data_IF_076147906479
#
_entry.id   IF_076147906479
#
_cell.length_a   1.000
_cell.length_b   1.000
_cell.length_c   1.000
_cell.angle_alpha   90.00
_cell.angle_beta   90.00
_cell.angle_gamma   90.00
#
_symmetry.space_group_name_H-M   'P 1'
#
loop_
_entity.id
_entity.type
_entity.pdbx_description
1 polymer ?
#
# COMPACT_ATOMS: atom_id res chain seq x y z
N UNK A 1 -16.61 8.49 1.65
CA UNK A 1 -16.73 8.36 3.31
C UNK A 1 -18.13 8.83 3.25
N UNK A 2 -19.11 8.51 3.79
CA UNK A 2 -20.44 9.67 4.85
C UNK A 2 -20.13 10.52 5.85
N UNK A 3 -19.70 9.60 6.30
CA UNK A 3 -19.36 10.45 7.65
C UNK A 3 -18.16 11.90 7.15
N UNK A 4 -17.15 11.76 6.32
CA UNK A 4 -16.94 13.27 6.02
C UNK A 4 -17.89 14.08 4.88
N UNK A 5 -18.73 13.37 4.42
CA UNK A 5 -19.51 14.48 3.80
C UNK A 5 -20.49 15.28 5.05
N UNK A 6 -20.56 14.94 5.84
CA UNK A 6 -21.31 15.38 6.58
C UNK A 6 -20.26 16.52 7.56
N UNK A 7 -19.82 16.50 7.48
CA UNK A 7 -18.95 17.64 7.76
C UNK A 7 -18.31 18.59 6.57
N UNK A 8 -18.41 18.71 5.59
CA UNK A 8 -18.49 19.71 4.32
C UNK A 8 -19.43 20.94 4.56
N UNK A 9 -18.74 21.96 4.33
CA UNK A 9 -19.13 23.17 4.47
C UNK A 9 -19.16 23.82 2.96
N UNK A 10 -20.61 24.31 2.26
CA UNK A 10 -21.16 24.79 1.62
C UNK A 10 -21.81 23.59 0.38
N UNK A 11 -22.33 23.88 -0.25
CA UNK A 11 -22.80 23.15 -1.33
C UNK A 11 -22.25 21.59 -1.82
N UNK A 12 -22.94 20.47 -1.96
CA UNK A 12 -22.42 19.24 -2.07
C UNK A 12 -22.46 18.91 -3.41
N UNK A 13 -21.21 18.88 -4.76
CA UNK A 13 -21.79 18.68 -5.43
C UNK A 13 -21.57 17.02 -6.07
N UNK A 14 -22.06 16.21 -6.53
CA UNK A 14 -22.50 14.97 -6.78
C UNK A 14 -21.91 14.59 -8.15
N UNK A 15 -20.54 14.06 -8.62
CA UNK A 15 -20.15 13.39 -9.64
C UNK A 15 -19.72 12.25 -10.20
N UNK A 16 -19.96 11.40 -11.39
CA UNK A 16 -19.60 10.56 -11.58
C UNK A 16 -18.00 10.31 -11.84
N UNK A 17 -17.44 9.23 -11.21
CA UNK A 17 -15.67 9.40 -11.21
C UNK A 17 -15.57 7.61 -11.65
N UNK A 18 -15.11 7.58 -13.01
CA UNK A 18 -14.44 6.52 -13.04
C UNK A 18 -13.40 5.75 -12.22
N UNK A 19 -13.51 4.75 -11.91
CA UNK A 19 -12.91 3.93 -10.86
C UNK A 19 -11.79 2.44 -12.15
N UNK A 20 -10.63 2.35 -11.46
CA UNK A 20 -9.63 1.79 -12.22
C UNK A 20 -9.44 0.56 -11.23
N UNK A 21 -9.52 -0.85 -11.67
CA UNK A 21 -8.54 -2.14 -11.05
C UNK A 21 -7.45 -1.63 -10.45
N UNK A 22 -6.85 -1.83 -9.31
CA UNK A 22 -5.32 -1.76 -8.84
C UNK A 22 -4.07 -2.29 -10.03
N UNK A 23 -4.56 -4.07 -10.11
CA UNK A 23 -3.48 -4.59 -11.09
C UNK A 23 -3.91 -4.22 -12.44
N UNK A 24 -4.89 -3.10 -13.04
CA UNK A 24 -4.76 -2.60 -14.10
C UNK A 24 -3.87 -1.30 -14.44
N UNK A 25 -3.61 -0.61 -13.69
CA UNK A 25 -3.14 0.39 -12.87
C UNK A 25 -1.62 -0.06 -13.10
N UNK A 26 -1.22 -1.10 -12.40
CA UNK A 26 0.13 -2.14 -12.34
C UNK A 26 1.03 -2.45 -14.24
N UNK A 27 -0.49 -2.82 -14.78
CA UNK A 27 -0.05 -2.78 -16.36
C UNK A 27 0.74 -1.84 -17.14
N UNK A 28 0.55 -0.23 -16.42
CA UNK A 28 1.76 0.53 -17.24
C UNK A 28 2.10 1.31 -16.53
N UNK A 29 2.12 1.14 -14.84
CA UNK A 29 3.31 2.03 -14.19
C UNK A 29 4.07 0.92 -13.63
N UNK A 30 5.38 1.46 -13.63
CA UNK A 30 6.47 0.84 -13.37
C UNK A 30 7.00 0.94 -11.01
N UNK A 31 6.44 1.97 -11.15
CA UNK A 31 6.34 2.50 -9.42
C UNK A 31 5.12 3.19 -9.30
N UNK A 32 4.76 2.85 -8.09
CA UNK A 32 2.89 3.57 -7.50
C UNK A 32 3.32 3.95 -6.29
N UNK A 33 3.04 5.11 -5.83
CA UNK A 33 2.90 5.83 -5.02
C UNK A 33 1.44 5.59 -4.70
N UNK A 34 1.28 4.65 -2.99
CA UNK A 34 -0.06 4.71 -2.14
C UNK A 34 0.02 5.20 -1.56
N UNK A 35 -0.92 6.50 -1.61
CA UNK A 35 -1.31 7.05 0.07
C UNK A 35 -3.07 7.08 -0.12
N UNK A 36 -3.63 6.37 0.55
CA UNK A 36 -5.41 5.59 0.31
C UNK A 36 -5.90 5.42 2.02
N UNK A 37 -4.95 6.11 3.04
CA UNK A 37 -5.78 6.28 4.17
C UNK A 37 -6.22 5.29 4.61
N UNK A 38 -5.94 3.99 4.93
CA UNK A 38 -6.29 2.98 5.87
C UNK A 38 -6.54 1.99 4.57
N UNK A 39 -6.87 2.14 3.17
CA UNK A 39 -7.27 1.26 2.30
C UNK A 39 -6.09 0.29 1.80
N UNK A 40 -4.76 0.34 2.21
CA UNK A 40 -3.75 -0.50 1.24
C UNK A 40 -3.71 -1.90 1.76
N UNK A 41 -3.98 -1.63 2.79
CA UNK A 41 -3.97 -3.68 2.63
C UNK A 41 -4.94 -4.18 1.78
N UNK A 42 -5.87 -3.80 1.54
CA UNK A 42 -7.28 -4.23 0.75
C UNK A 42 -6.68 -3.60 -0.91
N UNK A 43 -6.35 -3.21 -1.06
CA UNK A 43 -4.89 -2.87 -2.31
C UNK A 43 -4.01 -4.06 -2.87
N UNK A 44 -3.68 -4.03 -1.53
CA UNK A 44 -2.52 -5.23 -1.87
C UNK A 44 -2.76 -6.70 -1.64
N UNK A 45 -3.80 -6.43 -1.14
CA UNK A 45 -5.13 -8.40 -0.87
C UNK A 45 -5.67 -7.96 -2.68
N UNK A 46 -5.54 -7.03 -3.10
CA UNK A 46 -6.48 -7.47 -4.92
C UNK A 46 -5.15 -7.74 -6.04
N UNK A 47 -4.19 -7.53 -5.58
CA UNK A 47 -3.39 -8.05 -6.65
C UNK A 47 -2.50 -9.54 -5.93
N UNK A 48 -1.63 -10.02 -7.59
CA UNK A 48 -1.30 -11.06 -7.32
C UNK A 48 0.54 -10.61 -7.62
N UNK A 49 0.85 -12.09 -7.17
CA UNK A 49 2.30 -12.13 -7.62
C UNK A 49 3.00 -11.71 -8.98
N UNK A 50 2.33 -11.99 -10.00
CA UNK A 50 2.26 -11.90 -11.60
C UNK A 50 2.04 -10.15 -11.32
N UNK A 51 1.77 -9.48 -10.65
CA UNK A 51 1.07 -8.43 -11.14
C UNK A 51 2.07 -7.28 -10.61
N UNK A 52 3.05 -8.28 -9.60
CA UNK A 52 4.24 -6.99 -9.25
C UNK A 52 5.55 -7.03 -9.87
N UNK A 53 5.56 -7.72 -11.23
CA UNK A 53 6.89 -8.37 -11.52
C UNK A 53 7.03 -7.30 -12.77
N UNK A 54 8.54 -6.42 -12.17
CA UNK A 54 9.12 -5.45 -12.64
C UNK A 54 8.59 -4.37 -11.87
N UNK A 55 7.49 -4.04 -11.00
CA UNK A 55 6.73 -3.13 -10.22
C UNK A 55 7.56 -3.15 -9.16
N UNK A 56 7.14 -1.70 -8.22
CA UNK A 56 7.18 -1.34 -6.83
C UNK A 56 6.32 -0.93 -6.47
N UNK A 57 5.94 -0.73 -5.38
CA UNK A 57 4.74 -0.15 -4.73
C UNK A 57 5.40 0.47 -3.45
N UNK A 58 5.45 1.96 -3.01
CA UNK A 58 5.92 2.76 -2.19
C UNK A 58 4.45 3.11 -1.82
N UNK A 59 4.23 2.89 -0.10
CA UNK A 59 3.27 3.36 0.81
C UNK A 59 3.58 3.82 1.88
N UNK A 60 2.33 4.47 2.39
CA UNK A 60 2.22 4.84 3.92
C UNK A 60 1.31 3.50 4.96
N UNK A 61 2.00 3.24 6.14
CA UNK A 61 1.31 2.37 6.73
C UNK A 61 0.61 2.72 7.73
N UNK A 62 -0.44 3.25 8.21
CA UNK A 62 -1.45 4.44 9.31
C UNK A 62 -1.35 3.41 10.62
N UNK A 63 -1.23 2.18 10.42
CA UNK A 63 -1.77 1.82 11.50
C UNK A 63 -1.50 -0.06 11.45
N UNK A 64 -1.10 -1.00 12.80
CA UNK A 64 -0.97 -2.12 13.16
C UNK A 64 -1.73 -2.97 12.53
N UNK A 65 -2.95 -2.44 12.69
CA UNK A 65 -3.83 -3.75 11.89
C UNK A 65 -3.51 -3.61 10.58
N UNK A 66 -3.20 -2.57 9.35
CA UNK A 66 -2.74 -2.50 8.37
C UNK A 66 -1.26 -3.20 8.06
N UNK A 67 -0.81 -2.56 8.72
CA UNK A 67 0.93 -3.54 8.63
C UNK A 67 0.58 -5.35 8.90
N UNK A 68 -0.13 -5.60 9.51
CA UNK A 68 -0.27 -6.81 10.08
C UNK A 68 -1.05 -7.79 8.92
N UNK A 69 -2.11 -7.06 8.50
CA UNK A 69 -2.62 -7.20 6.82
C UNK A 69 -1.48 -7.44 5.55
N UNK A 70 -0.99 -6.59 5.84
CA UNK A 70 -0.32 -6.47 4.82
C UNK A 70 1.15 -7.43 4.86
N UNK A 71 1.75 -7.58 5.91
CA UNK A 71 2.57 -8.70 6.14
C UNK A 71 2.28 -10.05 5.65
N UNK A 72 0.96 -10.34 5.96
CA UNK A 72 0.74 -11.47 5.72
C UNK A 72 0.07 -12.00 4.55
N UNK A 73 -0.09 -10.73 3.99
CA UNK A 73 -0.49 -11.12 2.14
C UNK A 73 0.88 -11.21 1.43
N UNK A 74 1.91 -10.58 2.12
CA UNK A 74 3.25 -10.47 1.47
C UNK A 74 3.80 -11.68 1.78
N UNK A 75 3.96 -12.53 2.44
CA UNK A 75 4.21 -13.55 2.73
C UNK A 75 3.54 -15.12 2.30
N UNK A 76 2.34 -14.19 2.10
CA UNK A 76 1.07 -15.61 1.44
C UNK A 76 2.09 -15.24 -0.31
N UNK A 77 1.73 -14.55 -0.61
CA UNK A 77 2.17 -14.38 -2.15
C UNK A 77 4.17 -14.02 -2.14
N UNK A 78 4.65 -14.69 -1.55
CA UNK A 78 6.13 -14.34 -1.93
C UNK A 78 6.46 -12.73 -2.11
N UNK A 79 6.06 -11.56 -1.82
CA UNK A 79 6.49 -10.14 -1.60
C UNK A 79 7.35 -10.24 -1.03
N UNK A 80 8.40 -9.43 -0.94
CA UNK A 80 9.62 -8.79 -0.24
C UNK A 80 9.03 -6.97 -0.12
N UNK A 81 9.57 -6.96 1.34
CA UNK A 81 8.80 -5.89 1.41
C UNK A 81 10.41 -4.98 2.54
N UNK A 82 10.61 -3.89 2.30
CA UNK A 82 11.58 -2.99 2.91
C UNK A 82 10.64 -1.86 3.32
N UNK A 83 11.22 -1.46 4.36
CA UNK A 83 10.71 -0.89 5.56
C UNK A 83 12.05 0.80 5.69
N UNK A 84 11.56 1.68 5.60
CA UNK A 84 12.22 3.03 6.31
C UNK A 84 12.28 2.89 6.99
N UNK A 85 11.50 2.22 8.51
CA UNK A 85 11.72 2.02 9.97
C UNK A 85 12.96 1.37 10.34
N UNK A 86 13.45 0.65 9.38
CA UNK A 86 15.08 0.01 9.64
C UNK A 86 15.81 0.19 8.93
N UNK A 87 15.57 1.83 8.02
CA UNK A 87 16.95 1.99 7.14
C UNK A 87 16.61 1.17 5.74
N UNK A 88 15.57 1.26 5.11
CA UNK A 88 14.93 0.29 3.76
C UNK A 88 16.03 -0.99 4.33
N UNK A 89 15.86 -1.91 4.93
CA UNK A 89 16.70 -3.27 4.78
C UNK A 89 15.52 -4.33 5.04
N UNK A 90 15.57 -5.47 4.35
CA UNK A 90 14.47 -6.02 3.91
C UNK A 90 13.69 -6.68 5.52
N UNK A 91 12.20 -6.73 5.20
CA UNK A 91 11.57 -6.83 6.46
C UNK A 91 11.54 -8.58 6.84
N UNK A 92 11.90 -8.95 8.09
CA UNK A 92 11.73 -10.34 8.25
C UNK A 92 10.60 -10.17 9.47
N UNK A 93 10.00 -9.22 10.29
CA UNK A 93 9.34 -9.61 11.54
C UNK A 93 8.31 -8.72 11.29
N UNK A 94 7.03 -8.82 11.58
CA UNK A 94 6.14 -7.96 12.03
C UNK A 94 6.50 -6.47 12.25
N UNK A 95 7.45 -6.55 13.64
CA UNK A 95 7.72 -5.37 14.24
C UNK A 95 8.72 -4.29 13.46
N UNK A 96 9.29 -4.86 12.25
CA UNK A 96 9.88 -4.09 11.01
C UNK A 96 9.15 -3.22 10.65
N UNK A 97 8.31 -3.29 10.34
CA UNK A 97 7.10 -2.77 9.51
C UNK A 97 6.75 -1.47 10.08
N UNK A 98 6.17 -0.16 9.56
CA UNK A 98 6.11 0.72 9.78
C UNK A 98 4.36 0.75 10.51
N UNK A 99 4.08 1.49 11.69
CA UNK A 99 2.85 1.06 12.28
C UNK A 99 2.08 2.77 12.27
N UNK A 100 2.50 3.48 12.23
CA UNK A 100 2.23 5.31 11.91
C UNK A 100 2.93 6.03 10.71
N UNK A 101 2.36 6.91 10.78
CA UNK A 101 3.47 8.04 9.28
C UNK A 101 4.69 8.14 9.60
N UNK A 102 4.89 8.33 11.36
CA UNK A 102 6.25 8.80 11.89
C UNK A 102 7.12 7.72 11.33
N UNK A 103 6.86 6.21 11.12
CA UNK A 103 8.00 5.35 10.44
C UNK A 103 8.41 5.49 9.82
N UNK A 104 7.80 6.04 8.54
CA UNK A 104 8.17 6.39 7.38
C UNK A 104 7.28 5.75 6.20
N UNK A 105 7.81 5.19 5.17
CA UNK A 105 7.38 4.18 4.21
C UNK A 105 7.36 2.84 4.40
N UNK A 106 7.18 2.30 3.35
CA UNK A 106 6.64 0.43 2.98
C UNK A 106 7.49 0.47 1.77
N UNK A 107 8.05 -0.34 1.05
CA UNK A 107 8.13 -0.88 -0.38
C UNK A 107 7.77 -1.92 -0.41
N UNK A 108 7.10 -2.64 -1.49
CA UNK A 108 6.81 -4.00 -1.40
C UNK A 108 7.50 -3.66 -3.20
N UNK A 109 7.85 -5.19 -3.32
CA UNK A 109 8.80 -5.61 -4.52
C UNK A 109 8.99 -6.82 -4.94
N UNK A 110 9.43 -7.69 -6.10
CA UNK A 110 9.41 -9.17 -6.38
C UNK A 110 11.09 -9.27 -5.74
N UNK A 111 11.83 -8.14 -5.96
CA UNK A 111 13.15 -7.91 -5.82
C UNK A 111 13.34 -8.66 -4.72
N UNK A 112 15.06 -8.89 -4.56
CA UNK A 112 15.50 -9.66 -3.41
C UNK A 112 16.11 -8.01 -2.31
N UNK A 113 16.21 -7.56 -3.31
CA UNK A 113 16.92 -5.88 -2.47
C UNK A 113 16.57 -5.04 -3.53
N UNK A 114 16.34 -3.73 -2.99
CA UNK A 114 15.98 -2.41 -3.21
C UNK A 114 16.99 -2.30 -4.80
N UNK A 115 16.60 -1.21 -5.50
CA UNK A 115 17.16 -0.81 -6.72
C UNK A 115 18.06 0.25 -6.62
#
# INVERSE_FOLDING_TARGET
IKEAKKKTYGPVKRFKVKTEKFSNILKWADLVKMDVEGLESDLIKSIKYKDLHNKEIILEVGSKNNAKKIFGYSKKEGYNLFSQKIAWKKVKNLTDIPISYKDGSLIISLEDKLR
#
